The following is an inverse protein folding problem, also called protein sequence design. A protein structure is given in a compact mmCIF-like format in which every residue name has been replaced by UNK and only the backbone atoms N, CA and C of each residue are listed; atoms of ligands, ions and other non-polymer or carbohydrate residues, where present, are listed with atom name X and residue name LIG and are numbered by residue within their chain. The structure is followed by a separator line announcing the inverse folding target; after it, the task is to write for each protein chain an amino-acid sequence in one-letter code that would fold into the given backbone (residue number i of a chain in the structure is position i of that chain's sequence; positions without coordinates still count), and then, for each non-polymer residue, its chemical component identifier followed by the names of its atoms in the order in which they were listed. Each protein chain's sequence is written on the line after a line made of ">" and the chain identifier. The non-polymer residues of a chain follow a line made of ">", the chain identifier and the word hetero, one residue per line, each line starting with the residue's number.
data_IF_320665611848
#
_entry.id   IF_320665611848
#
_cell.length_a   1.000
_cell.length_b   1.000
_cell.length_c   1.000
_cell.angle_alpha   90.00
_cell.angle_beta   90.00
_cell.angle_gamma   90.00
#
_symmetry.space_group_name_H-M   'P 1'
#
loop_
_entity.id
_entity.type
_entity.pdbx_description
1 polymer ?
#
# COMPACT_ATOMS: atom_id res chain seq x y z
N UNK A 1 -20.97 14.88 -16.44
CA UNK A 1 -21.12 13.85 -15.27
C UNK A 1 -22.04 12.98 -15.75
N UNK A 2 -21.02 11.68 -15.60
CA UNK A 2 -22.04 10.54 -15.88
C UNK A 2 -23.13 10.47 -14.69
N UNK A 3 -24.13 9.97 -14.94
CA UNK A 3 -25.36 9.48 -13.45
C UNK A 3 -24.68 8.73 -13.50
N UNK A 4 -24.34 8.36 -12.16
CA UNK A 4 -23.54 7.52 -11.48
C UNK A 4 -25.11 5.86 -11.52
N UNK A 5 -25.88 6.22 -11.22
CA UNK A 5 -27.08 5.30 -10.90
C UNK A 5 -27.17 4.57 -12.68
N UNK A 6 -27.37 5.39 -14.05
CA UNK A 6 -27.17 4.60 -14.54
C UNK A 6 -26.28 3.87 -15.27
N UNK A 7 -25.35 4.24 -14.80
CA UNK A 7 -24.16 3.77 -14.95
C UNK A 7 -23.72 2.57 -14.60
N UNK A 8 -24.23 2.19 -13.35
CA UNK A 8 -24.07 0.77 -12.79
C UNK A 8 -24.96 0.07 -13.27
N UNK A 9 -25.92 0.48 -13.83
CA UNK A 9 -27.33 -0.65 -14.04
C UNK A 9 -26.89 -0.76 -15.72
N UNK A 10 -26.09 -0.30 -16.57
CA UNK A 10 -25.57 0.03 -17.76
C UNK A 10 -24.20 -1.80 -17.58
N UNK A 11 -23.47 -1.15 -16.36
CA UNK A 11 -22.30 -2.03 -15.49
C UNK A 11 -23.05 -3.56 -15.64
N UNK A 12 -24.14 -3.57 -14.69
CA UNK A 12 -24.75 -5.00 -14.75
C UNK A 12 -25.71 -5.77 -15.39
N UNK A 13 -25.76 -4.86 -16.48
CA UNK A 13 -26.84 -5.45 -18.05
C UNK A 13 -25.19 -5.81 -18.66
N UNK A 14 -24.59 -5.11 -18.89
CA UNK A 14 -23.18 -5.54 -19.54
C UNK A 14 -22.86 -7.05 -19.67
N UNK A 15 -22.53 -6.85 -18.09
CA UNK A 15 -21.94 -8.23 -17.53
C UNK A 15 -23.12 -9.14 -16.95
N UNK A 16 -24.24 -8.85 -17.40
CA UNK A 16 -25.11 -9.97 -17.15
C UNK A 16 -25.12 -10.56 -15.54
N UNK A 17 -25.06 -9.37 -14.71
CA UNK A 17 -25.36 -9.79 -13.14
C UNK A 17 -26.79 -9.55 -12.77
N UNK A 18 -27.77 -9.50 -13.57
CA UNK A 18 -28.97 -9.32 -13.34
C UNK A 18 -29.46 -7.61 -13.12
N UNK A 19 -30.65 -7.03 -12.39
CA UNK A 19 -30.71 -6.30 -12.14
C UNK A 19 -30.68 -5.47 -10.69
N UNK A 20 -30.23 -4.44 -11.02
CA UNK A 20 -29.55 -3.60 -9.31
C UNK A 20 -30.81 -3.26 -8.71
N UNK A 21 -31.31 -3.86 -7.70
CA UNK A 21 -32.11 -3.89 -6.50
C UNK A 21 -32.17 -3.06 -5.49
N UNK A 22 -31.17 -1.73 -5.50
CA UNK A 22 -30.93 -0.60 -4.59
C UNK A 22 -29.68 0.57 -5.33
N UNK A 23 -30.04 1.12 -4.87
CA UNK A 23 -29.25 2.71 -4.75
C UNK A 23 -27.80 2.17 -4.34
N UNK A 24 -26.55 2.68 -5.59
CA UNK A 24 -25.10 1.83 -5.36
C UNK A 24 -24.81 2.94 -4.22
N UNK A 25 -24.86 2.42 -3.16
CA UNK A 25 -23.61 2.74 -1.87
C UNK A 25 -22.10 3.17 -2.22
N UNK A 26 -21.75 4.12 -2.07
CA UNK A 26 -19.86 4.36 -1.79
C UNK A 26 -19.74 3.89 -0.48
N UNK A 27 -18.73 3.22 -0.52
CA UNK A 27 -18.05 2.45 0.89
C UNK A 27 -16.79 3.21 0.59
N UNK A 28 -16.22 3.61 2.11
CA UNK A 28 -14.86 4.10 2.39
C UNK A 28 -13.82 3.10 2.20
N UNK A 29 -12.94 3.79 1.58
CA UNK A 29 -11.71 3.10 1.31
C UNK A 29 -11.16 3.34 -0.33
N UNK A 30 -9.72 3.62 -0.17
CA UNK A 30 -9.23 3.85 -1.61
C UNK A 30 -9.18 5.75 -1.77
N UNK A 31 -7.76 5.97 -1.24
CA UNK A 31 -7.32 7.39 -1.78
C UNK A 31 -7.53 7.58 -3.58
N UNK A 32 -7.19 6.89 -3.77
CA UNK A 32 -6.56 6.92 -5.17
C UNK A 32 -8.55 6.58 -5.96
N UNK A 33 -9.14 5.95 -5.95
CA UNK A 33 -10.06 5.58 -6.78
C UNK A 33 -11.56 5.37 -5.66
N UNK A 34 -12.65 4.99 -6.54
CA UNK A 34 -14.12 5.31 -6.27
C UNK A 34 -14.59 3.79 -6.12
N UNK A 35 -15.08 3.47 -4.43
CA UNK A 35 -15.67 2.27 -4.29
C UNK A 35 -17.11 2.27 -4.17
N UNK A 36 -17.58 1.49 -4.82
CA UNK A 36 -19.38 1.66 -4.51
C UNK A 36 -19.61 0.26 -4.56
N UNK A 37 -20.64 -0.14 -3.41
CA UNK A 37 -20.89 -1.56 -3.12
C UNK A 37 -22.52 -1.44 -3.92
N UNK A 38 -23.06 -2.44 -5.07
CA UNK A 38 -24.00 -2.84 -5.54
C UNK A 38 -24.83 -3.89 -5.03
N UNK A 39 -26.16 -3.74 -5.31
CA UNK A 39 -27.20 -5.10 -5.00
C UNK A 39 -27.64 -5.48 -6.21
N UNK A 40 -27.30 -6.53 -6.39
CA UNK A 40 -28.07 -6.96 -7.77
C UNK A 40 -28.81 -8.62 -7.76
N UNK A 41 -29.69 -8.96 -8.38
CA UNK A 41 -30.08 -9.97 -8.38
C UNK A 41 -29.33 -11.41 -8.11
N UNK A 42 -27.63 -11.30 -8.86
CA UNK A 42 -27.28 -12.11 -8.76
C UNK A 42 -26.30 -12.61 -7.72
N UNK A 43 -26.34 -11.06 -6.83
CA UNK A 43 -25.54 -11.28 -5.44
C UNK A 43 -25.16 -9.60 -5.20
N UNK A 44 -24.15 -9.47 -4.34
CA UNK A 44 -23.75 -7.97 -3.72
C UNK A 44 -22.54 -8.11 -4.21
N UNK A 45 -22.08 -6.96 -4.71
CA UNK A 45 -20.56 -6.56 -5.71
C UNK A 45 -20.02 -5.38 -5.17
N UNK A 46 -18.99 -5.39 -5.38
CA UNK A 46 -18.31 -3.77 -4.74
C UNK A 46 -17.84 -3.48 -6.62
N UNK A 47 -18.10 -2.06 -7.07
CA UNK A 47 -17.39 -1.96 -8.19
C UNK A 47 -16.62 -0.94 -7.80
N UNK A 48 -15.01 -0.94 -8.14
CA UNK A 48 -13.96 0.38 -7.99
C UNK A 48 -13.60 0.30 -9.19
N UNK A 49 -14.48 1.82 -9.20
CA UNK A 49 -13.20 2.84 -10.64
C UNK A 49 -12.97 3.60 -10.62
N UNK A 50 -11.71 2.89 -11.40
CA UNK A 50 -10.26 4.00 -11.74
C UNK A 50 -10.28 5.04 -11.69
N UNK A 51 -9.35 5.99 -10.98
CA UNK A 51 -8.90 7.26 -11.17
C UNK A 51 -8.45 7.53 -12.70
N UNK A 52 -9.51 8.31 -13.89
CA UNK A 52 -8.81 8.88 -14.52
C UNK A 52 -7.41 9.46 -14.75
N UNK A 53 -7.08 10.31 -13.82
CA UNK A 53 -5.87 10.82 -13.86
C UNK A 53 -4.73 9.94 -13.59
N UNK A 54 -4.90 8.68 -12.84
CA UNK A 54 -4.14 7.57 -12.68
C UNK A 54 -4.10 7.12 -13.95
N UNK A 55 -5.20 6.46 -14.61
CA UNK A 55 -4.64 5.93 -15.95
C UNK A 55 -4.25 6.79 -17.17
N UNK A 56 -4.29 7.65 -17.15
CA UNK A 56 -3.73 8.69 -18.14
C UNK A 56 -2.15 8.64 -17.99
N UNK A 57 -1.91 7.78 -16.93
CA UNK A 57 -0.01 7.99 -16.48
C UNK A 57 0.91 7.03 -17.58
N UNK A 58 1.67 6.98 -18.29
CA UNK A 58 2.00 5.96 -19.36
C UNK A 58 2.24 4.61 -18.62
N UNK A 59 2.95 4.61 -17.78
CA UNK A 59 3.04 3.06 -16.73
C UNK A 59 1.48 2.21 -16.31
N UNK A 60 0.14 3.07 -16.27
CA UNK A 60 -0.84 2.58 -15.53
C UNK A 60 -1.63 1.69 -15.91
N UNK A 61 -1.37 1.02 -17.41
CA UNK A 61 -1.82 -0.50 -17.81
C UNK A 61 -1.09 -1.25 -17.57
N UNK A 62 0.06 -1.07 -17.73
CA UNK A 62 1.44 -1.65 -17.40
C UNK A 62 1.46 -2.92 -16.06
N UNK A 63 0.95 -1.58 -15.13
CA UNK A 63 1.47 -2.21 -13.79
C UNK A 63 0.53 -3.13 -13.46
N UNK A 64 -1.24 -2.52 -14.03
CA UNK A 64 -2.23 -2.96 -13.45
C UNK A 64 -2.68 -4.24 -14.67
N UNK A 65 -2.24 -4.59 -15.56
CA UNK A 65 -2.01 -5.93 -16.18
C UNK A 65 -0.82 -6.83 -15.54
N UNK A 66 0.28 -6.62 -15.21
CA UNK A 66 1.45 -7.30 -14.03
C UNK A 66 0.42 -7.87 -12.94
N UNK A 67 -0.24 -6.68 -11.79
CA UNK A 67 -1.07 -6.86 -11.02
C UNK A 67 -2.03 -8.69 -11.47
N UNK A 68 -3.02 -8.02 -12.47
CA UNK A 68 -3.57 -9.04 -12.72
C UNK A 68 -3.22 -10.32 -13.08
N UNK A 69 -1.91 -10.38 -13.79
CA UNK A 69 -1.13 -11.63 -14.10
C UNK A 69 -0.74 -12.55 -12.52
N UNK A 70 -0.14 -11.62 -11.34
CA UNK A 70 0.27 -12.29 -10.14
C UNK A 70 -0.73 -12.68 -9.99
N UNK A 71 -2.29 -11.55 -9.48
CA UNK A 71 -3.29 -12.21 -8.77
C UNK A 71 -3.68 -13.23 -9.20
N UNK A 72 -3.95 -13.62 -10.65
CA UNK A 72 -4.27 -15.22 -11.14
C UNK A 72 -3.28 -16.14 -10.27
N UNK A 73 -1.73 -16.10 -10.37
CA UNK A 73 -0.98 -16.94 -9.32
C UNK A 73 -1.50 -16.82 -8.03
N UNK A 74 -1.95 -15.84 -7.32
CA UNK A 74 -2.36 -16.19 -6.24
C UNK A 74 -3.10 -16.96 -5.73
N UNK A 75 -4.51 -16.87 -7.03
CA UNK A 75 -5.87 -17.34 -6.84
C UNK A 75 -5.26 -19.29 -6.92
N UNK A 76 -4.76 -19.40 -7.79
CA UNK A 76 -3.91 -20.58 -8.30
C UNK A 76 -3.03 -21.18 -6.83
N UNK A 77 -2.65 -20.92 -6.54
CA UNK A 77 -1.88 -20.79 -4.52
C UNK A 77 -2.83 -20.76 -3.78
N UNK A 78 -4.29 -20.83 -3.31
CA UNK A 78 -5.48 -20.41 -2.48
C UNK A 78 -4.98 -19.62 -1.53
N UNK A 79 -4.33 -18.39 -2.05
CA UNK A 79 -3.82 -17.28 -0.99
C UNK A 79 -5.63 -16.51 -0.64
N UNK A 80 -5.97 -16.54 0.41
CA UNK A 80 -7.09 -16.08 1.09
C UNK A 80 -7.10 -14.41 0.57
N UNK A 81 -7.66 -14.26 -0.48
CA UNK A 81 -7.86 -12.88 -1.11
C UNK A 81 -9.04 -12.85 -1.76
N UNK A 82 -9.67 -11.38 -1.83
CA UNK A 82 -10.73 -10.80 -2.91
C UNK A 82 -10.31 -10.99 -4.24
N UNK A 83 -10.60 -11.77 -5.27
CA UNK A 83 -10.19 -11.65 -6.29
C UNK A 83 -11.12 -10.95 -7.13
N UNK A 84 -10.55 -9.52 -8.19
CA UNK A 84 -10.92 -9.57 -9.06
C UNK A 84 -11.86 -10.82 -9.99
N UNK A 85 -13.12 -10.24 -10.39
CA UNK A 85 -14.14 -11.31 -11.34
C UNK A 85 -13.50 -10.48 -12.69
N UNK A 86 -13.74 -12.35 -13.49
CA UNK A 86 -13.07 -12.27 -14.96
C UNK A 86 -14.50 -11.87 -15.69
N UNK A 87 -14.61 -11.16 -16.72
CA UNK A 87 -15.60 -10.94 -18.14
C UNK A 87 -15.05 -10.67 -19.47
N UNK A 88 -15.27 -11.36 -20.07
CA UNK A 88 -14.98 -11.62 -21.45
C UNK A 88 -13.07 -11.59 -21.55
N UNK A 89 -12.83 -12.61 -20.84
CA UNK A 89 -10.97 -13.04 -20.85
C UNK A 89 -10.84 -11.92 -20.23
N UNK A 90 -11.28 -11.07 -19.30
CA UNK A 90 -10.49 -9.70 -18.63
C UNK A 90 -10.81 -9.30 -17.42
N UNK A 91 -9.78 -8.87 -16.59
CA UNK A 91 -10.66 -8.44 -15.13
C UNK A 91 -10.70 -7.07 -15.25
N UNK A 92 -9.50 -6.16 -15.71
CA UNK A 92 -10.11 -4.67 -15.92
C UNK A 92 -11.30 -4.38 -17.30
N UNK A 93 -12.15 -3.95 -16.96
CA UNK A 93 -13.60 -3.68 -17.67
C UNK A 93 -13.43 -2.42 -17.94
N UNK A 94 -14.29 -1.68 -18.88
CA UNK A 94 -14.25 -0.54 -20.03
C UNK A 94 -15.69 0.08 -20.19
N UNK A 95 -16.10 0.74 -19.81
CA UNK A 95 -17.24 1.41 -20.16
C UNK A 95 -17.74 2.91 -20.19
N UNK A 96 -17.98 3.43 -21.98
CA UNK A 96 -17.91 4.58 -21.86
C UNK A 96 -16.88 5.85 -21.55
N UNK A 97 -15.51 4.99 -21.58
CA UNK A 97 -14.21 5.32 -21.15
C UNK A 97 -14.02 5.48 -19.60
N UNK A 98 -15.04 5.08 -18.89
CA UNK A 98 -14.52 4.48 -17.28
C UNK A 98 -14.04 2.99 -17.13
N UNK A 99 -12.91 3.32 -16.37
CA UNK A 99 -12.09 1.63 -16.36
C UNK A 99 -12.67 1.20 -14.61
N UNK A 100 -12.76 -0.10 -14.81
CA UNK A 100 -13.30 -0.12 -13.22
C UNK A 100 -12.61 -1.83 -13.39
N UNK A 101 -13.03 -2.23 -11.89
CA UNK A 101 -13.16 -3.77 -11.43
C UNK A 101 -14.21 -4.05 -11.13
N UNK A 102 -14.45 -5.60 -10.93
CA UNK A 102 -15.62 -5.82 -9.85
C UNK A 102 -15.39 -6.89 -9.55
N UNK A 103 -15.45 -7.12 -7.85
CA UNK A 103 -15.27 -8.42 -6.81
C UNK A 103 -16.82 -8.38 -6.35
N UNK A 104 -16.95 -9.82 -5.83
CA UNK A 104 -17.79 -10.23 -4.60
C UNK A 104 -17.18 -9.24 -3.86
N UNK A 105 -19.08 -8.86 -3.31
CA UNK A 105 -18.95 -8.29 -1.82
C UNK A 105 -18.13 -9.53 -0.96
N UNK A 106 -17.35 -8.75 0.34
CA UNK A 106 -16.86 -9.90 1.38
C UNK A 106 -17.26 -8.96 2.59
N UNK A 107 -18.37 -9.46 3.53
CA UNK A 107 -18.81 -8.90 4.73
C UNK A 107 -17.57 -8.47 5.55
N UNK A 108 -16.46 -8.54 5.69
CA UNK A 108 -15.29 -8.64 6.28
C UNK A 108 -15.03 -7.43 6.96
N UNK A 109 -14.60 -7.03 8.34
CA UNK A 109 -13.92 -5.50 8.55
C UNK A 109 -12.61 -5.29 8.87
N UNK A 110 -12.01 -4.28 8.32
CA UNK A 110 -10.53 -3.67 9.16
C UNK A 110 -10.39 -3.46 10.04
N UNK A 111 -9.19 -4.43 10.69
CA UNK A 111 -8.88 -3.97 11.92
C UNK A 111 -8.21 -2.13 12.15
N UNK A 112 -8.60 -2.04 12.90
CA UNK A 112 -8.34 -0.34 13.35
C UNK A 112 -6.47 -0.37 14.54
N UNK A 113 -5.93 0.69 15.06
CA UNK A 113 -5.26 0.60 15.58
C UNK A 113 -5.85 0.46 16.68
N UNK A 114 -4.67 -0.40 17.59
CA UNK A 114 -5.26 -0.85 18.70
C UNK A 114 -6.36 -2.70 18.70
N UNK A 115 -6.59 -2.63 17.52
CA UNK A 115 -7.38 -3.94 17.49
C UNK A 115 -6.73 -4.76 16.78
N UNK A 116 -5.70 -4.33 16.38
CA UNK A 116 -4.70 -5.47 16.24
C UNK A 116 -3.92 -6.31 17.51
N UNK A 117 -3.71 -7.60 17.43
CA UNK A 117 -3.15 -8.88 18.31
C UNK A 117 -2.20 -9.78 17.73
N UNK A 118 -1.78 -10.18 18.46
CA UNK A 118 -0.72 -11.22 18.44
C UNK A 118 -0.88 -12.31 17.27
N UNK A 119 -2.64 -12.62 17.37
CA UNK A 119 -2.68 -13.71 16.07
C UNK A 119 -3.06 -13.29 14.70
N UNK A 120 -3.13 -11.74 14.72
CA UNK A 120 -3.54 -11.21 13.45
C UNK A 120 -2.27 -10.95 12.74
N UNK A 121 -0.70 -10.76 13.57
CA UNK A 121 0.28 -10.59 13.20
C UNK A 121 1.09 -11.94 12.76
N UNK A 122 0.61 -13.04 13.59
CA UNK A 122 1.16 -14.38 13.29
C UNK A 122 -0.26 -15.00 11.71
N UNK A 123 -0.48 -14.88 11.97
CA UNK A 123 -1.64 -15.53 10.35
C UNK A 123 -1.21 -14.54 9.35
N UNK A 124 -0.87 -13.17 9.55
CA UNK A 124 -0.27 -12.36 8.44
C UNK A 124 0.97 -12.81 7.86
N UNK A 125 2.10 -12.81 8.84
CA UNK A 125 3.53 -13.28 8.92
C UNK A 125 3.19 -14.51 8.13
N UNK A 126 2.22 -15.24 8.40
CA UNK A 126 2.68 -16.95 7.71
C UNK A 126 1.87 -16.85 6.29
N UNK A 127 0.83 -15.54 5.94
CA UNK A 127 0.33 -15.53 4.59
C UNK A 127 1.40 -14.33 3.59
N UNK A 128 2.10 -13.91 4.20
CA UNK A 128 3.50 -13.05 3.79
C UNK A 128 4.07 -14.08 3.55
N UNK A 129 5.28 -15.12 4.08
CA UNK A 129 5.43 -16.15 3.59
C UNK A 129 5.09 -16.80 2.84
N UNK A 130 3.71 -17.45 2.56
CA UNK A 130 3.35 -18.08 1.86
C UNK A 130 3.13 -17.49 0.33
N UNK A 131 2.97 -15.84 0.50
CA UNK A 131 2.81 -15.77 -1.21
C UNK A 131 4.38 -15.73 -1.60
N UNK A 132 5.90 -15.39 -0.38
CA UNK A 132 6.65 -14.72 -1.00
C UNK A 132 7.39 -16.16 -1.59
N UNK A 133 6.98 -17.23 -1.05
CA UNK A 133 7.29 -18.69 -1.39
C UNK A 133 6.66 -19.22 -2.66
N UNK A 134 6.13 -18.61 -3.18
CA UNK A 134 4.94 -19.07 -4.35
C UNK A 134 6.17 -18.98 -5.56
N UNK A 135 6.79 -18.23 -5.89
CA UNK A 135 7.65 -18.15 -6.80
C UNK A 135 8.77 -16.96 -7.08
N UNK A 136 10.54 -17.56 -6.06
CA UNK A 136 11.62 -16.83 -5.81
C UNK A 136 12.21 -16.66 -6.80
N UNK A 137 12.64 -15.25 -7.08
CA UNK A 137 13.85 -15.45 -8.29
C UNK A 137 14.67 -14.86 -7.75
N UNK A 138 16.36 -15.52 -8.11
CA UNK A 138 17.45 -15.19 -7.63
C UNK A 138 17.91 -13.96 -8.84
N UNK A 139 17.51 -13.01 -8.83
CA UNK A 139 17.24 -12.10 -9.58
C UNK A 139 18.02 -10.47 -8.47
N UNK A 140 18.37 -9.78 -9.00
CA UNK A 140 18.89 -8.33 -8.75
C UNK A 140 17.93 -7.72 -8.58
N UNK A 141 17.46 -6.87 -7.10
CA UNK A 141 16.29 -6.20 -7.07
C UNK A 141 16.86 -4.43 -7.13
N UNK A 142 16.25 -3.82 -8.53
CA UNK A 142 16.95 -2.59 -9.04
C UNK A 142 15.78 -2.22 -8.41
N UNK A 143 16.33 -0.73 -7.43
CA UNK A 143 15.90 0.18 -7.04
C UNK A 143 16.41 1.14 -7.40
N UNK A 144 15.40 2.30 -8.21
CA UNK A 144 16.49 3.86 -8.52
C UNK A 144 16.72 4.42 -6.71
N UNK A 145 17.96 4.98 -7.01
CA UNK A 145 18.25 6.11 -6.21
C UNK A 145 17.29 6.80 -5.69
N UNK A 146 17.13 6.95 -4.47
CA UNK A 146 15.84 8.86 -4.42
C UNK A 146 16.73 9.68 -4.49
N UNK A 147 15.89 10.97 -4.73
CA UNK A 147 16.66 11.91 -5.47
C UNK A 147 15.51 13.55 -5.28
N UNK A 148 15.10 13.96 -3.78
CA UNK A 148 14.52 14.64 -3.61
C UNK A 148 15.54 15.91 -3.71
N UNK A 149 14.92 17.16 -3.57
CA UNK A 149 15.57 18.26 -3.70
C UNK A 149 14.73 19.25 -2.65
N UNK A 150 14.92 18.54 -1.56
CA UNK A 150 14.64 19.41 -0.64
C UNK A 150 14.37 21.17 -0.58
N UNK A 151 15.41 21.60 -0.89
CA UNK A 151 16.15 22.78 -1.06
C UNK A 151 14.72 23.69 -2.09
N UNK A 152 14.38 23.27 -3.22
CA UNK A 152 13.28 23.73 -4.06
C UNK A 152 12.50 23.70 -3.54
N UNK A 153 11.89 22.86 -2.83
CA UNK A 153 10.82 22.68 -2.14
C UNK A 153 10.53 23.83 -0.79
N UNK A 154 11.16 24.25 -0.17
CA UNK A 154 11.66 25.07 1.05
C UNK A 154 11.49 26.58 0.57
N UNK A 155 11.99 26.61 -1.08
CA UNK A 155 11.87 27.99 -1.76
C UNK A 155 10.86 28.13 -2.10
N UNK A 156 10.41 27.25 -3.09
CA UNK A 156 8.75 27.11 -3.17
C UNK A 156 7.84 27.57 -2.07
N UNK A 157 7.89 26.94 -1.01
CA UNK A 157 6.96 27.03 0.21
C UNK A 157 7.07 28.32 0.71
N UNK A 158 8.52 28.97 0.49
CA UNK A 158 8.79 30.50 1.25
C UNK A 158 7.90 31.38 0.30
N UNK A 159 8.25 30.97 -0.96
CA UNK A 159 7.45 32.06 -1.86
C UNK A 159 6.32 32.20 -2.24
N UNK A 160 5.28 31.09 -1.78
CA UNK A 160 3.85 30.91 -1.58
C UNK A 160 3.44 31.01 -0.12
N UNK A 161 4.40 31.05 1.07
CA UNK A 161 4.12 31.58 2.22
C UNK A 161 3.30 30.43 2.87
N UNK A 162 3.40 29.12 2.47
CA UNK A 162 3.23 28.15 2.92
C UNK A 162 3.15 27.77 3.88
N UNK A 163 2.48 26.99 4.62
CA UNK A 163 2.30 26.72 6.41
C UNK A 163 2.96 25.71 6.13
N UNK A 164 3.78 24.75 5.61
CA UNK A 164 4.70 24.13 5.57
C UNK A 164 6.16 24.35 5.79
N UNK A 165 6.61 25.73 4.98
CA UNK A 165 8.00 25.76 5.02
C UNK A 165 8.38 25.35 6.07
N UNK A 166 8.13 26.06 7.36
CA UNK A 166 9.52 25.98 8.50
C UNK A 166 9.53 24.71 9.11
N UNK A 167 8.27 23.68 8.54
CA UNK A 167 8.54 22.12 9.01
C UNK A 167 9.57 21.44 8.09
N UNK A 168 9.21 21.53 6.73
CA UNK A 168 10.45 21.31 5.32
C UNK A 168 11.98 21.57 5.98
N UNK A 169 11.96 22.99 6.24
CA UNK A 169 13.11 23.79 6.45
C UNK A 169 14.22 23.25 7.90
N UNK A 170 13.51 23.34 9.01
CA UNK A 170 13.94 22.48 10.12
C UNK A 170 14.59 21.14 10.32
N UNK A 171 13.55 20.71 9.50
CA UNK A 171 14.25 19.25 9.37
C UNK A 171 15.14 18.03 7.88
N UNK A 172 15.42 19.06 7.17
CA UNK A 172 16.11 19.19 5.60
C UNK A 172 17.05 18.20 5.74
N UNK A 173 17.87 18.57 6.93
CA UNK A 173 19.32 17.97 7.04
C UNK A 173 18.93 16.75 7.51
N UNK A 174 17.80 15.97 8.24
CA UNK A 174 17.30 14.62 8.43
C UNK A 174 17.13 14.06 7.48
N UNK A 175 16.15 14.84 6.79
CA UNK A 175 15.90 14.04 5.05
C UNK A 175 16.77 13.58 4.30
N UNK A 176 18.07 14.90 4.02
CA UNK A 176 19.26 14.44 3.13
C UNK A 176 19.73 13.18 3.79
N UNK A 177 20.07 13.06 4.91
CA UNK A 177 20.55 12.24 5.72
C UNK A 177 19.87 10.42 5.64
N UNK A 178 18.63 10.47 5.78
CA UNK A 178 17.78 9.53 5.59
C UNK A 178 17.90 9.21 4.43
N UNK A 179 17.80 10.57 3.30
CA UNK A 179 18.04 9.70 1.67
C UNK A 179 19.46 9.16 1.25
N UNK A 180 20.88 9.54 2.02
CA UNK A 180 21.71 9.09 1.51
C UNK A 180 22.23 7.86 2.09
N UNK A 181 21.25 7.64 2.94
CA UNK A 181 21.82 6.46 3.90
C UNK A 181 21.00 5.00 3.07
N UNK A 182 19.95 5.55 2.71
CA UNK A 182 18.69 4.85 2.14
C UNK A 182 19.16 4.27 0.73
N UNK A 183 20.01 5.18 -0.02
CA UNK A 183 20.41 4.86 -0.88
C UNK A 183 21.61 3.90 -1.40
N UNK A 184 22.63 4.14 -0.15
CA UNK A 184 23.79 3.18 0.08
C UNK A 184 22.89 2.00 0.62
N UNK A 185 22.37 1.95 1.82
CA UNK A 185 21.97 0.90 2.15
C UNK A 185 20.85 -0.24 1.11
N UNK A 186 20.54 0.34 0.59
CA UNK A 186 19.53 -0.88 -0.54
C UNK A 186 20.53 -1.49 -2.03
N UNK A 187 21.64 -1.01 -1.76
CA UNK A 187 23.10 -1.26 -2.25
C UNK A 187 23.32 -3.01 -1.79
N UNK A 188 22.85 -2.97 -0.44
CA UNK A 188 23.56 -4.37 0.20
C UNK A 188 22.27 -5.77 0.23
N UNK A 189 20.96 -4.90 -0.53
CA UNK A 189 20.25 -5.94 0.11
C UNK A 189 19.90 -7.13 -0.77
N UNK A 190 19.73 -8.19 -0.28
CA UNK A 190 20.15 -9.57 -0.85
C UNK A 190 19.35 -9.83 -2.81
N UNK A 191 19.89 -9.82 -3.51
CA UNK A 191 19.44 -10.38 -4.88
C UNK A 191 18.49 -11.15 -5.21
N UNK A 192 17.28 -11.12 -4.51
CA UNK A 192 16.02 -11.69 -4.48
C UNK A 192 14.81 -10.86 -4.87
N UNK A 193 14.11 -11.74 -5.36
CA UNK A 193 12.42 -10.98 -5.71
C UNK A 193 11.77 -12.11 -5.64
N UNK A 194 11.00 -11.76 -5.08
CA UNK A 194 9.41 -12.61 -4.87
C UNK A 194 8.50 -11.76 -5.40
N UNK A 195 7.20 -12.41 -5.19
CA UNK A 195 5.82 -12.20 -5.32
C UNK A 195 5.44 -10.80 -4.25
N UNK A 196 5.36 -9.72 -4.15
CA UNK A 196 5.31 -9.02 -3.27
C UNK A 196 3.44 -8.23 -3.49
N UNK A 197 3.11 -7.88 -1.96
CA UNK A 197 1.76 -7.04 -2.39
C UNK A 197 2.20 -5.40 -2.92
N UNK A 198 3.01 -5.44 -1.60
CA UNK A 198 3.33 -3.72 -1.88
C UNK A 198 2.26 -2.87 -0.46
N UNK A 199 1.06 -3.47 -0.16
CA UNK A 199 0.28 -2.67 0.50
C UNK A 199 -0.58 -3.26 1.28
N UNK A 200 -0.14 -4.39 2.35
CA UNK A 200 -0.96 -5.62 2.77
C UNK A 200 -1.14 -4.67 4.39
N UNK A 201 -1.02 -3.32 4.47
CA UNK A 201 -1.85 -2.83 5.99
C UNK A 201 -2.68 -3.36 6.78
N UNK A 202 -3.50 -3.36 7.41
CA UNK A 202 -4.34 -3.60 8.06
C UNK A 202 -5.49 -3.21 7.85
N UNK A 203 -5.58 -2.18 6.86
CA UNK A 203 -6.63 -1.39 6.06
C UNK A 203 -7.18 -2.35 4.83
N UNK A 204 -5.54 -3.18 4.20
CA UNK A 204 -6.69 -4.23 2.84
C UNK A 204 -6.65 -5.60 3.39
N UNK A 205 -6.53 -5.52 4.89
CA UNK A 205 -7.10 -7.46 5.11
C UNK A 205 -8.77 -7.27 6.41
N UNK A 206 -9.62 -7.56 5.62
CA UNK A 206 -10.60 -7.76 6.06
C UNK A 206 -11.35 -9.40 6.56
N UNK A 207 -11.39 -8.65 8.09
CA UNK A 207 -11.72 -10.33 8.81
C UNK A 207 -12.89 -10.45 9.11
N UNK A 208 -13.41 -11.92 8.89
CA UNK A 208 -14.88 -11.84 9.77
C UNK A 208 -14.32 -13.35 10.70
N UNK A 209 -14.48 -12.88 11.79
CA UNK A 209 -14.08 -13.73 13.29
C UNK A 209 -12.67 -14.40 13.07
N UNK A 210 -12.14 -16.00 12.88
CA UNK A 210 -10.98 -15.79 12.50
C UNK A 210 -10.24 -15.62 11.31
N UNK A 211 -11.04 -16.00 10.31
CA UNK A 211 -10.85 -15.62 8.87
C UNK A 211 -10.74 -14.45 8.24
N UNK A 212 -9.71 -14.67 7.26
CA UNK A 212 -9.63 -13.24 6.40
C UNK A 212 -9.78 -13.06 5.15
N UNK A 213 -8.95 -11.85 4.38
CA UNK A 213 -9.32 -12.21 3.09
C UNK A 213 -8.17 -10.89 2.65
N UNK A 214 -7.23 -10.95 2.12
CA UNK A 214 -6.73 -9.74 1.35
C UNK A 214 -7.56 -9.36 0.41
N UNK A 215 -7.24 -7.58 0.22
CA UNK A 215 -7.93 -6.95 -1.20
C UNK A 215 -6.88 -5.82 -1.30
N UNK A 216 -7.51 -5.10 -2.62
CA UNK A 216 -6.51 -4.25 -2.85
C UNK A 216 -5.06 -4.64 -3.55
N UNK A 217 -4.97 -5.58 -4.16
CA UNK A 217 -4.00 -6.33 -5.06
C UNK A 217 -3.60 -5.38 -6.28
N UNK A 218 -3.73 -4.37 -6.39
CA UNK A 218 -3.16 -3.58 -7.72
C UNK A 218 -1.79 -3.34 -7.52
N UNK A 219 -1.10 -3.25 -6.33
CA UNK A 219 0.00 -3.38 -5.80
C UNK A 219 1.30 -3.97 -6.08
N UNK A 220 0.78 -5.25 -6.69
CA UNK A 220 1.32 -6.61 -6.96
C UNK A 220 2.15 -6.51 -7.94
N UNK A 221 3.39 -6.86 -7.47
CA UNK A 221 4.32 -6.74 -8.23
C UNK A 221 5.84 -7.68 -7.91
N UNK A 222 6.74 -8.50 -8.69
CA UNK A 222 7.93 -9.13 -8.00
C UNK A 222 8.72 -7.18 -7.39
N UNK A 223 9.08 -8.14 -6.07
CA UNK A 223 9.81 -6.53 -5.57
C UNK A 223 11.13 -7.70 -4.59
N UNK A 224 11.70 -7.11 -3.57
CA UNK A 224 12.54 -7.65 -2.49
C UNK A 224 11.68 -8.30 -1.45
N UNK A 225 11.11 -9.22 -1.25
CA UNK A 225 10.59 -9.58 -0.04
C UNK A 225 11.01 -9.10 1.46
N UNK A 226 12.44 -8.63 1.33
CA UNK A 226 12.46 -8.28 2.67
C UNK A 226 12.18 -7.27 2.86
N UNK A 227 12.34 -5.96 2.18
CA UNK A 227 11.74 -4.75 2.45
C UNK A 227 10.41 -5.02 2.68
N UNK A 228 9.75 -5.72 1.94
CA UNK A 228 8.02 -5.73 2.47
C UNK A 228 7.34 -6.91 3.91
N UNK A 229 8.49 -7.63 4.27
CA UNK A 229 8.52 -8.24 5.45
C UNK A 229 8.63 -6.82 6.71
N UNK A 230 9.92 -6.47 6.41
CA UNK A 230 10.26 -5.18 7.51
C UNK A 230 9.42 -4.03 7.73
N UNK A 231 8.92 -3.76 6.51
CA UNK A 231 7.65 -2.68 6.77
C UNK A 231 6.73 -3.52 7.13
N UNK A 232 5.94 -4.64 6.76
CA UNK A 232 5.05 -4.65 7.25
C UNK A 232 4.88 -5.14 8.82
N UNK A 233 5.92 -6.00 8.70
CA UNK A 233 6.07 -5.98 10.84
C UNK A 233 6.12 -4.90 11.38
N UNK A 234 6.76 -3.81 11.28
CA UNK A 234 6.31 -2.77 11.76
C UNK A 234 5.09 -2.15 11.61
N UNK A 235 4.59 -1.74 10.60
CA UNK A 235 2.56 -1.48 10.31
C UNK A 235 1.98 -2.03 10.90
N UNK A 236 2.51 -3.12 11.02
CA UNK A 236 1.54 -4.56 11.82
C UNK A 236 1.59 -4.40 13.26
N UNK A 237 2.40 -3.92 13.96
CA UNK A 237 3.02 -3.43 15.45
C UNK A 237 2.91 -1.75 15.70
N UNK A 238 1.64 -1.09 15.03
CA UNK A 238 1.82 -0.05 15.27
C UNK A 238 2.92 1.06 14.96
N UNK A 239 3.65 1.29 14.86
CA UNK A 239 4.55 2.05 14.17
C UNK A 239 4.03 3.30 13.83
N UNK A 240 2.88 2.80 12.66
CA UNK A 240 2.70 4.20 12.10
C UNK A 240 2.00 5.44 12.84
N UNK A 241 1.68 4.88 13.77
CA UNK A 241 0.88 5.35 14.81
C UNK A 241 1.65 6.01 15.54
N UNK A 242 2.90 6.25 15.56
CA UNK A 242 4.38 6.24 16.53
C UNK A 242 4.20 5.71 18.09
N UNK A 243 3.77 4.58 17.97
CA UNK A 243 3.44 3.59 18.91
C UNK A 243 3.80 2.14 18.82
N UNK A 244 4.83 1.80 18.89
CA UNK A 244 5.42 0.68 18.29
C UNK A 244 5.06 -0.29 19.60
N UNK A 245 4.34 -1.80 19.32
CA UNK A 245 4.40 -3.23 20.36
C UNK A 245 5.27 -3.82 19.61
N UNK A 246 6.46 -3.98 20.32
CA UNK A 246 7.91 -5.17 20.16
C UNK A 246 7.09 -6.41 20.01
N UNK A 247 6.15 -6.91 20.80
CA UNK A 247 5.54 -8.36 21.51
C UNK A 247 4.45 -8.41 19.68
N UNK A 248 4.25 -7.58 18.97
CA UNK A 248 3.51 -7.49 17.97
C UNK A 248 4.27 -7.85 16.83
N UNK A 249 5.25 -6.73 16.62
CA UNK A 249 6.67 -7.80 15.60
C UNK A 249 7.47 -8.42 15.75
N UNK A 250 7.57 -8.36 17.39
CA UNK A 250 8.43 -10.01 17.12
C UNK A 250 7.62 -11.58 16.64
N UNK A 251 5.99 -11.57 17.15
CA UNK A 251 5.56 -12.35 16.15
C UNK A 251 5.29 -12.26 15.21
N UNK A 252 5.08 -11.14 14.14
CA UNK A 252 5.00 -10.91 12.88
C UNK A 252 6.62 -11.73 12.21
N UNK A 253 7.30 -11.13 12.88
CA UNK A 253 9.08 -11.58 12.05
C UNK A 253 8.92 -13.41 12.39
N UNK A 254 8.47 -13.43 13.94
CA UNK A 254 8.81 -15.25 13.90
C UNK A 254 7.99 -15.89 13.37
N UNK A 255 6.73 -15.46 13.02
CA UNK A 255 5.87 -16.38 12.42
C UNK A 255 6.28 -16.20 10.76
N UNK A 256 6.81 -15.20 10.09
CA UNK A 256 7.27 -15.17 8.96
C UNK A 256 8.41 -16.54 8.55
N UNK A 257 9.27 -16.09 9.57
CA UNK A 257 10.69 -17.17 9.07
C UNK A 257 10.18 -18.60 9.94
N UNK A 258 9.53 -18.82 10.94
CA UNK A 258 9.07 -20.20 10.87
C UNK A 258 8.02 -20.71 9.17
N UNK A 259 7.75 -19.88 8.52
CA UNK A 259 6.89 -20.54 6.80
C UNK A 259 7.79 -20.01 5.79
N UNK A 260 8.79 -18.88 5.64
CA UNK A 260 9.52 -18.66 4.73
C UNK A 260 10.51 -20.01 4.12
N UNK A 261 10.85 -20.10 2.76
CA UNK A 261 12.10 -20.33 2.31
C UNK A 261 13.57 -19.59 2.26
N UNK A 262 13.09 -18.41 2.61
CA UNK A 262 14.16 -17.54 2.64
C UNK A 262 15.46 -17.65 3.21
N UNK A 263 16.20 -16.51 3.15
CA UNK A 263 17.27 -16.73 4.15
C UNK A 263 17.19 -16.01 5.03
N UNK A 264 17.16 -15.96 6.30
CA UNK A 264 16.85 -15.62 7.35
C UNK A 264 17.97 -14.59 8.06
N UNK A 265 19.60 -15.00 7.80
CA UNK A 265 20.82 -14.25 7.86
C UNK A 265 20.57 -12.68 7.02
N UNK A 266 20.19 -11.75 7.77
CA UNK A 266 19.57 -10.42 7.01
C UNK A 266 20.32 -9.50 7.36
N UNK A 267 20.72 -8.51 6.82
CA UNK A 267 21.27 -6.72 7.49
C UNK A 267 20.24 -6.08 7.62
N UNK A 268 19.91 -6.39 8.95
CA UNK A 268 18.57 -6.08 9.82
C UNK A 268 19.20 -4.14 9.48
N UNK A 269 20.22 -3.68 9.60
CA UNK A 269 20.47 -1.95 9.76
C UNK A 269 20.15 -1.48 8.42
N UNK A 270 20.59 -2.80 7.37
CA UNK A 270 20.25 -2.00 5.57
C UNK A 270 18.73 -1.82 5.84
N UNK A 271 18.14 -3.03 6.23
CA UNK A 271 16.78 -3.47 5.69
C UNK A 271 15.94 -1.91 6.23
N UNK A 272 16.83 -1.62 7.90
CA UNK A 272 15.67 -0.26 8.04
C UNK A 272 16.36 0.80 7.75
N UNK A 273 17.28 0.86 6.89
CA UNK A 273 17.73 2.38 6.06
C UNK A 273 17.21 2.46 5.08
N UNK A 274 17.11 1.47 4.32
CA UNK A 274 16.30 0.87 2.98
C UNK A 274 14.61 1.42 3.17
N UNK A 275 13.86 1.25 4.22
CA UNK A 275 12.54 1.55 4.56
C UNK A 275 12.63 3.11 4.50
N UNK A 276 12.92 3.53 3.22
CA UNK A 276 12.98 5.10 3.42
C UNK A 276 11.55 6.04 2.17
N UNK A 277 10.09 4.93 2.17
CA UNK A 277 9.00 5.25 1.46
C UNK A 277 8.50 6.14 2.19
N UNK A 278 8.43 6.85 3.28
CA UNK A 278 8.15 8.32 4.03
C UNK A 278 8.74 9.35 3.45
N UNK A 279 9.92 9.17 2.49
CA UNK A 279 10.50 10.41 1.95
C UNK A 279 9.64 10.77 0.89
N UNK A 280 9.68 9.56 -0.09
CA UNK A 280 8.54 9.81 -1.30
C UNK A 280 7.08 9.93 -0.91
N UNK A 281 6.22 9.91 0.03
CA UNK A 281 5.35 10.06 0.51
C UNK A 281 5.18 11.61 1.06
N UNK A 282 6.14 12.17 1.91
CA UNK A 282 6.52 13.59 2.26
C UNK A 282 6.48 14.15 0.87
N UNK A 283 7.71 13.96 0.10
CA UNK A 283 7.54 14.84 -1.36
C UNK A 283 6.10 14.53 -2.01
N UNK A 284 5.55 13.84 -2.07
CA UNK A 284 4.07 13.88 -2.77
C UNK A 284 3.11 14.86 -1.99
N UNK A 285 2.96 14.70 -0.49
CA UNK A 285 2.50 15.29 0.27
C UNK A 285 2.77 17.11 0.11
N UNK A 286 3.94 17.33 0.16
CA UNK A 286 4.61 18.39 -0.30
C UNK A 286 4.44 19.37 -1.77
N UNK A 287 4.40 18.55 -2.42
CA UNK A 287 3.95 18.90 -3.88
C UNK A 287 2.07 19.32 -3.67
N UNK A 288 1.34 18.32 -3.36
CA UNK A 288 0.19 18.86 -2.53
C UNK A 288 -0.13 20.11 -2.02
N UNK A 289 0.35 19.94 -0.84
CA UNK A 289 0.05 21.16 0.06
C UNK A 289 1.10 22.74 -1.01
N UNK A 290 1.29 22.62 -1.74
CA UNK A 290 1.93 23.38 -2.57
C UNK A 290 1.44 24.04 -4.13
N UNK A 291 -0.33 22.93 -4.17
CA UNK A 291 -1.01 22.96 -5.42
C UNK A 291 -0.25 22.68 -6.84
N UNK A 292 1.04 21.90 -6.89
CA UNK A 292 1.78 21.07 -7.51
C UNK A 292 1.20 19.91 -8.58
N UNK A 293 0.38 19.03 -7.65
CA UNK A 293 -0.37 18.23 -8.23
C UNK A 293 -1.69 17.82 -7.34
N UNK A 294 -2.46 18.87 -7.36
CA UNK A 294 -3.57 19.13 -6.84
C UNK A 294 -4.39 20.20 -7.57
N UNK A 295 -5.95 20.29 -7.60
CA UNK A 295 -6.05 21.41 -8.58
C UNK A 295 -7.71 22.05 -7.61
N UNK A 296 -7.62 21.80 -5.44
CA UNK A 296 -8.49 22.11 -5.20
C UNK A 296 -8.17 22.35 -3.99
N UNK A 297 -8.89 23.27 -2.98
CA UNK A 297 -7.80 23.59 -1.58
C UNK A 297 -8.59 22.52 -0.68
N UNK A 298 -9.36 21.33 -1.05
CA UNK A 298 -9.24 20.49 0.13
C UNK A 298 -8.44 19.40 0.42
N UNK A 299 -7.92 19.23 -0.72
CA UNK A 299 -6.54 18.18 -1.31
C UNK A 299 -5.40 18.81 -0.67
N UNK A 300 -4.79 20.49 -0.95
CA UNK A 300 -4.37 21.26 -0.11
C UNK A 300 -4.19 21.37 1.27
N UNK A 301 -5.44 21.14 1.86
CA UNK A 301 -5.45 21.12 3.65
C UNK A 301 -4.79 19.89 3.79
N UNK A 302 -5.39 18.63 3.23
CA UNK A 302 -4.79 17.43 3.55
C UNK A 302 -3.38 17.09 2.99
N UNK A 303 -2.77 18.00 2.06
CA UNK A 303 -1.33 17.28 1.86
C UNK A 303 -1.03 18.67 3.04
N UNK A 304 -1.07 19.87 3.44
CA UNK A 304 -0.55 20.48 4.41
C UNK A 304 -0.35 19.51 6.02
N UNK A 305 -1.74 19.09 6.11
CA UNK A 305 -1.71 18.25 7.55
C UNK A 305 -0.68 16.85 7.30
N UNK A 306 -0.66 16.16 6.46
CA UNK A 306 0.30 15.38 5.58
C UNK A 306 1.61 15.12 5.92
N UNK A 307 2.08 16.39 5.47
CA UNK A 307 3.01 17.18 5.86
C UNK A 307 3.47 16.95 7.13
N UNK A 308 2.71 17.48 8.17
CA UNK A 308 3.52 17.86 9.37
C UNK A 308 3.71 16.21 10.05
N UNK A 309 2.21 15.38 9.54
CA UNK A 309 2.10 13.84 9.95
C UNK A 309 3.36 12.87 9.66
N UNK A 310 3.74 13.25 8.46
CA UNK A 310 4.75 12.30 8.18
C UNK A 310 6.40 12.77 8.66
N UNK A 311 6.84 14.02 8.91
CA UNK A 311 7.95 14.89 9.64
C UNK A 311 7.75 14.40 10.93
N UNK A 312 6.34 14.49 11.45
CA UNK A 312 6.92 13.72 12.92
C UNK A 312 6.64 12.11 12.95
N UNK A 313 6.54 11.55 12.38
CA UNK A 313 6.77 10.15 11.84
C UNK A 313 7.85 9.99 11.62
N UNK A 314 8.41 11.01 10.67
CA UNK A 314 10.27 10.59 10.31
C UNK A 314 11.56 10.72 11.64
N UNK A 315 10.41 11.82 12.45
CA UNK A 315 10.92 11.60 13.92
C UNK A 315 11.35 10.88 14.76
N UNK A 316 10.12 10.30 15.07
CA UNK A 316 9.94 9.08 15.88
C UNK A 316 10.30 7.99 15.39
N UNK A 317 11.10 7.75 14.04
CA UNK A 317 11.40 6.45 13.21
C UNK A 317 12.67 6.55 13.97
N UNK A 318 13.38 7.51 13.24
CA UNK A 318 15.06 7.93 14.11
C UNK A 318 15.33 8.14 15.68
N UNK A 319 14.03 8.26 16.41
CA UNK A 319 13.68 7.42 17.68
C UNK A 319 14.18 6.27 18.49
N UNK A 320 13.21 5.48 17.62
CA UNK A 320 12.87 4.03 17.86
C UNK A 320 13.81 3.10 16.92
N UNK A 321 15.06 3.63 16.62
CA UNK A 321 15.54 3.07 15.24
C UNK A 321 16.75 1.76 16.59
N UNK A 322 17.36 2.14 17.34
CA UNK A 322 17.92 2.05 18.12
C UNK A 322 17.26 0.76 18.62
N UNK A 323 16.01 0.24 19.38
CA UNK A 323 14.98 -0.31 19.82
C UNK A 323 14.53 -1.67 19.14
N UNK A 324 14.47 -0.80 17.96
CA UNK A 324 13.98 -2.13 16.91
C UNK A 324 14.80 -2.44 16.62
N UNK A 325 16.10 -2.56 15.89
CA UNK A 325 17.68 -3.22 15.55
C UNK A 325 18.00 -4.37 16.76
N UNK A 326 17.65 -3.82 18.58
CA UNK A 326 17.55 -4.22 19.38
C UNK A 326 16.82 -5.45 19.52
N UNK A 327 15.80 -4.94 19.18
CA UNK A 327 14.63 -6.46 19.35
C UNK A 327 14.81 -7.18 17.79
N UNK A 328 15.20 -7.24 16.89
CA UNK A 328 15.50 -8.07 15.95
C UNK A 328 16.84 -8.64 15.59
N UNK A 329 17.61 -8.37 16.67
CA UNK A 329 19.29 -8.70 16.67
C UNK A 329 19.38 -10.74 16.97
N UNK A 330 17.87 -10.98 17.52
CA UNK A 330 17.98 -12.22 17.99
C UNK A 330 17.31 -13.55 17.24
N UNK A 331 17.10 -12.69 15.94
CA UNK A 331 16.87 -13.55 14.02
C UNK A 331 17.83 -13.87 13.34
#
# INVERSE_FOLDING_TARGET
>A
MININNFFNLVAEDLQLGKVLENPVQVAGGFMHRMFKIVTEQGSYIIKLLNPNIMKRPTAMGNYKIADDIERILKQNNIPAVYALEFKNRKMQELNGQYYYIFEWYDGKSLKDGEIKSVHCEKIGEVLAKIHNIDLKNEPFEKDEMHIDWQKYIELAKDMNSPICDYIKDYADLFNDSMAKGNEAIKKLPPVKAICHNDMDSKNVLWIGDEFKLIDLECLRYSNPYLELFELALCWSGYEGCNINFNLFNTFIKSYFDNTNLDTNIDWEALYYSNNGRLGWLEYNIKRALMLECDNEEEQQLGISEVKETVEHIIYCDKVKDEILKNIADY
#
